data_IF_620109984342
#
_entry.id   IF_620109984342
#
_cell.length_a   1.000
_cell.length_b   1.000
_cell.length_c   1.000
_cell.angle_alpha   90.00
_cell.angle_beta   90.00
_cell.angle_gamma   90.00
#
_symmetry.space_group_name_H-M   'P 1'
#
loop_
_entity.id
_entity.type
_entity.pdbx_description
1 polymer ?
#
# COMPACT_ATOMS: atom_id res chain seq x y z
N UNK A 1 -2.55 -15.63 11.66
CA UNK A 1 -2.01 -14.63 11.12
C UNK A 1 -1.24 -13.69 12.55
N UNK A 2 -0.54 -12.75 12.28
CA UNK A 2 0.44 -11.81 13.13
C UNK A 2 -0.81 -10.61 14.00
N UNK A 3 -0.86 -9.92 14.68
CA UNK A 3 -1.89 -9.38 15.22
C UNK A 3 -1.15 -7.95 14.34
N UNK A 4 -2.14 -6.92 13.94
CA UNK A 4 -1.24 -5.99 12.76
C UNK A 4 -2.35 -5.23 12.21
N UNK A 5 -1.95 -4.32 11.19
CA UNK A 5 -2.60 -3.42 10.47
C UNK A 5 -2.55 -3.97 8.94
N UNK A 6 -3.79 -4.37 8.61
CA UNK A 6 -4.10 -5.13 6.87
C UNK A 6 -4.67 -3.96 6.07
N UNK A 7 -4.14 -4.27 5.14
CA UNK A 7 -5.20 -3.59 4.03
C UNK A 7 -5.14 -4.83 2.51
N UNK A 8 -6.78 -4.89 2.51
CA UNK A 8 -7.31 -5.60 1.50
C UNK A 8 -7.63 -5.43 0.43
N UNK A 9 -7.51 -5.86 -0.42
CA UNK A 9 -7.88 -5.15 -1.75
C UNK A 9 -7.56 -5.83 -2.91
N UNK A 10 -7.44 -5.02 -4.16
CA UNK A 10 -6.71 -5.90 -5.69
C UNK A 10 -5.52 -4.90 -5.87
N UNK A 11 -4.20 -5.88 -5.58
CA UNK A 11 -2.90 -5.27 -5.69
C UNK A 11 -2.73 -4.76 -7.33
N UNK A 12 -2.24 -3.41 -7.31
CA UNK A 12 -1.94 -2.62 -8.65
C UNK A 12 -0.97 -2.89 -9.29
N UNK A 13 0.21 -2.84 -8.25
CA UNK A 13 1.49 -3.26 -8.88
C UNK A 13 2.59 -2.21 -7.91
N UNK A 14 3.53 -2.01 -7.96
CA UNK A 14 4.77 -0.97 -7.99
C UNK A 14 4.91 -0.01 -8.52
N UNK A 15 4.81 1.11 -8.30
CA UNK A 15 5.67 2.27 -8.71
C UNK A 15 6.31 3.09 -8.46
N UNK A 16 7.35 3.74 -9.16
CA UNK A 16 8.21 4.89 -8.68
C UNK A 16 7.45 6.00 -8.73
N UNK A 17 7.57 7.00 -7.73
CA UNK A 17 6.93 7.95 -8.67
C UNK A 17 8.56 9.21 -7.77
N UNK A 18 8.12 10.42 -8.25
CA UNK A 18 9.25 11.39 -8.15
C UNK A 18 8.37 12.71 -7.65
N UNK A 19 8.69 13.10 -6.62
CA UNK A 19 8.02 14.48 -6.09
C UNK A 19 8.97 15.15 -5.20
N UNK A 20 9.43 16.28 -6.21
CA UNK A 20 10.59 16.90 -6.20
C UNK A 20 11.50 16.12 -6.45
N UNK A 21 12.66 16.28 -5.37
CA UNK A 21 14.12 15.81 -5.52
C UNK A 21 14.30 14.46 -4.81
N UNK A 22 12.85 14.02 -4.67
CA UNK A 22 12.94 12.55 -3.86
C UNK A 22 12.20 11.33 -4.64
N UNK A 23 13.01 10.56 -4.66
CA UNK A 23 12.36 9.41 -5.49
C UNK A 23 11.47 8.41 -3.99
N UNK A 24 10.28 8.19 -4.87
CA UNK A 24 9.07 7.30 -3.93
C UNK A 24 9.27 6.12 -4.23
N UNK A 25 9.56 5.13 -3.43
CA UNK A 25 8.45 3.72 -4.25
C UNK A 25 7.49 3.44 -3.56
N UNK A 26 5.97 3.23 -4.34
CA UNK A 26 4.82 2.67 -3.74
C UNK A 26 4.49 1.86 -4.39
N UNK A 27 3.61 1.00 -3.72
CA UNK A 27 2.96 -0.13 -3.69
C UNK A 27 1.71 0.44 -3.71
N UNK A 28 0.90 0.32 -5.10
CA UNK A 28 -0.66 0.33 -4.92
C UNK A 28 -1.81 -0.85 -4.83
N UNK A 29 -2.60 -0.66 -4.08
CA UNK A 29 -3.86 -1.43 -3.66
C UNK A 29 -4.80 -0.43 -3.96
N UNK A 30 -5.76 -1.13 -4.63
CA UNK A 30 -7.48 -0.69 -5.08
C UNK A 30 -8.13 -1.64 -3.82
N UNK A 31 -9.14 -0.68 -3.09
CA UNK A 31 -9.90 -1.05 -2.27
C UNK A 31 -11.32 -0.97 -2.99
N UNK A 32 -12.21 -1.67 -2.73
CA UNK A 32 -13.70 -0.99 -3.10
C UNK A 32 -14.65 -1.27 -2.07
N UNK A 33 -14.87 0.18 -1.38
CA UNK A 33 -15.94 0.36 -0.52
C UNK A 33 -17.52 0.73 -0.42
N UNK A 34 -18.06 0.03 -0.13
CA UNK A 34 -19.24 0.08 -0.39
C UNK A 34 -19.99 1.64 0.13
N UNK A 35 -20.75 2.69 -1.19
CA UNK A 35 -21.31 4.06 0.00
C UNK A 35 -22.91 3.63 -0.28
N UNK A 36 -23.17 4.49 0.55
CA UNK A 36 -24.83 4.85 1.25
C UNK A 36 -25.88 4.32 0.29
N UNK A 37 -25.33 4.14 -1.02
CA UNK A 37 -26.09 3.77 -2.08
C UNK A 37 -26.08 2.43 -2.72
N UNK A 38 -25.24 1.88 -2.13
CA UNK A 38 -25.15 -0.03 -2.45
C UNK A 38 -24.91 -0.20 -3.25
N UNK A 39 -23.86 1.09 -4.22
CA UNK A 39 -22.45 0.74 -5.15
C UNK A 39 -21.32 0.26 -4.99
N UNK A 40 -20.28 0.54 -5.32
CA UNK A 40 -18.97 0.07 -4.81
C UNK A 40 -18.37 1.67 -4.91
N UNK A 41 -17.39 2.15 -4.41
CA UNK A 41 -16.47 2.99 -4.76
C UNK A 41 -15.15 2.37 -4.62
N UNK A 42 -14.42 2.80 -5.30
CA UNK A 42 -13.07 2.46 -6.08
C UNK A 42 -12.05 3.60 -5.44
N UNK A 43 -11.10 2.78 -3.93
CA UNK A 43 -9.56 4.05 -3.82
C UNK A 43 -8.71 3.28 -3.84
N UNK A 44 -7.47 4.22 -4.40
CA UNK A 44 -6.25 3.68 -4.09
C UNK A 44 -5.49 4.08 -3.15
N UNK A 45 -4.92 3.07 -2.34
CA UNK A 45 -4.26 3.16 -1.20
C UNK A 45 -2.95 3.18 -1.44
N UNK A 46 -2.26 4.11 -1.33
CA UNK A 46 -0.41 4.32 -1.74
C UNK A 46 0.32 3.89 -0.43
N UNK A 47 0.52 2.57 -0.21
CA UNK A 47 1.99 2.23 0.75
C UNK A 47 2.88 2.40 0.37
N UNK A 48 3.98 3.05 0.99
CA UNK A 48 5.71 3.09 1.13
C UNK A 48 5.92 2.43 1.03
N UNK A 49 7.05 1.83 0.30
CA UNK A 49 7.79 0.74 0.33
C UNK A 49 9.26 1.35 0.88
N UNK A 50 9.87 0.63 2.10
CA UNK A 50 10.96 0.77 2.55
C UNK A 50 12.30 0.85 1.13
N UNK A 51 13.44 1.78 1.16
CA UNK A 51 14.52 1.84 0.43
C UNK A 51 15.62 0.57 0.43
N UNK A 52 15.28 -0.26 1.56
CA UNK A 52 16.38 -1.30 2.06
C UNK A 52 15.38 -2.58 1.25
N UNK A 53 14.74 -2.48 0.72
CA UNK A 53 13.63 -3.52 0.02
C UNK A 53 13.68 -2.97 -1.46
N UNK A 54 13.97 -2.72 -2.09
CA UNK A 54 14.01 -1.87 -3.17
C UNK A 54 15.01 -2.28 -4.63
N UNK A 55 14.72 -4.30 -4.42
CA UNK A 55 15.70 -4.57 -5.40
C UNK A 55 14.82 -5.15 -6.30
N UNK A 56 15.55 -5.58 -7.58
CA UNK A 56 15.15 -6.05 -8.52
C UNK A 56 14.22 -6.96 -8.45
N UNK A 57 14.77 -8.07 -7.58
CA UNK A 57 14.29 -9.15 -7.10
C UNK A 57 13.05 -9.09 -6.73
N UNK A 58 13.01 -8.73 -5.30
CA UNK A 58 11.89 -7.75 -5.19
C UNK A 58 10.93 -7.47 -5.64
N UNK A 59 11.01 -6.21 -6.56
CA UNK A 59 9.82 -5.87 -7.34
C UNK A 59 9.67 -7.26 -8.23
N UNK A 60 10.16 -8.22 -8.81
CA UNK A 60 9.57 -8.99 -9.49
C UNK A 60 8.99 -9.82 -8.90
N UNK A 61 9.45 -10.21 -8.21
CA UNK A 61 8.20 -10.83 -6.82
C UNK A 61 7.01 -10.52 -6.77
N UNK A 62 6.74 -9.10 -6.42
CA UNK A 62 5.41 -8.81 -6.62
C UNK A 62 4.56 -8.60 -7.70
N UNK A 63 5.31 -8.50 -8.66
CA UNK A 63 4.28 -9.04 -10.43
C UNK A 63 3.70 -10.34 -9.99
N UNK A 64 4.04 -11.12 -9.14
CA UNK A 64 2.93 -12.57 -9.05
C UNK A 64 1.31 -11.83 -8.60
N UNK A 65 1.47 -10.62 -7.76
CA UNK A 65 0.12 -10.61 -6.87
C UNK A 65 -0.77 -9.07 -7.55
N UNK A 66 0.10 -9.11 -8.94
CA UNK A 66 -0.63 -8.18 -9.58
C UNK A 66 -2.26 -8.22 -10.28
N UNK A 67 -3.15 -7.56 -9.91
CA UNK A 67 -4.77 -7.73 -10.17
C UNK A 67 -4.78 -8.60 -9.54
N UNK A 68 -4.31 -9.21 -8.18
CA UNK A 68 -4.95 -10.20 -7.48
C UNK A 68 -5.42 -9.83 -6.03
N UNK A 69 -6.63 -10.31 -5.33
CA UNK A 69 -6.76 -9.53 -4.49
C UNK A 69 -5.62 -9.90 -2.97
N UNK A 70 -5.15 -9.28 -2.31
CA UNK A 70 -4.17 -9.04 -1.33
C UNK A 70 -4.71 -8.80 0.34
N UNK A 71 -3.91 -9.74 0.99
CA UNK A 71 -3.93 -8.99 2.39
C UNK A 71 -2.36 -8.62 2.24
N UNK A 72 -2.23 -7.14 2.87
CA UNK A 72 -0.94 -6.52 3.20
C UNK A 72 -1.34 -6.16 4.08
N UNK A 73 0.13 -6.59 5.09
CA UNK A 73 0.30 -6.33 6.14
C UNK A 73 1.50 -4.78 6.37
N UNK A 74 0.85 -4.02 6.73
CA UNK A 74 1.59 -2.55 6.82
C UNK A 74 1.96 -2.18 8.03
N UNK A 75 2.70 -0.86 8.09
CA UNK A 75 2.99 -0.31 9.19
C UNK A 75 2.45 1.05 9.18
N UNK A 76 1.13 1.98 9.78
CA UNK A 76 0.61 2.96 9.68
C UNK A 76 1.38 3.60 10.71
N UNK A 77 2.01 5.12 10.01
CA UNK A 77 2.45 6.19 10.73
C UNK A 77 1.51 7.27 10.94
N UNK A 78 1.21 8.02 11.57
CA UNK A 78 0.28 9.37 11.57
C UNK A 78 1.08 10.80 11.41
N UNK A 79 0.68 11.52 10.61
CA UNK A 79 1.48 12.52 10.38
C UNK A 79 0.50 13.80 11.34
N UNK A 80 1.20 15.01 11.48
CA UNK A 80 -0.31 16.05 11.30
C UNK A 80 0.92 17.36 10.93
N UNK A 81 0.76 18.37 10.32
CA UNK A 81 1.03 19.76 10.03
C UNK A 81 0.33 20.74 10.72
N UNK A 82 1.20 22.18 11.11
CA UNK A 82 1.22 22.99 12.12
C UNK A 82 -0.04 23.89 11.61
N UNK A 83 -0.64 23.92 9.88
CA UNK A 83 -1.83 24.27 9.06
C UNK A 83 -2.92 23.77 9.09
N UNK A 84 -2.74 22.71 10.04
CA UNK A 84 -3.96 21.73 10.80
C UNK A 84 -4.33 20.12 9.29
N UNK A 85 -3.24 19.95 8.29
CA UNK A 85 -3.34 19.09 7.93
C UNK A 85 -2.75 18.02 8.50
N UNK A 86 -3.40 16.69 8.37
CA UNK A 86 -3.07 15.34 9.11
C UNK A 86 -3.54 14.33 8.50
N UNK A 87 -2.86 12.75 8.32
CA UNK A 87 -3.23 11.72 7.69
C UNK A 87 -2.41 10.92 8.35
N UNK A 88 -2.82 9.63 7.79
CA UNK A 88 -1.45 8.41 7.84
C UNK A 88 -0.80 8.19 6.50
N UNK A 89 0.25 7.72 6.17
CA UNK A 89 0.72 6.90 5.70
C UNK A 89 1.36 5.47 6.31
N UNK A 90 0.64 4.22 4.96
CA UNK A 90 0.96 3.40 5.27
C UNK A 90 2.43 2.96 4.31
N UNK A 91 3.24 2.38 5.65
CA UNK A 91 4.43 1.53 5.22
C UNK A 91 4.78 0.26 4.78
N UNK A 92 5.51 -0.63 3.59
CA UNK A 92 5.84 -1.73 3.38
C UNK A 92 7.04 -1.94 4.00
N UNK A 93 7.51 -2.70 5.26
CA UNK A 93 9.12 -2.82 5.51
C UNK A 93 9.47 -4.00 5.85
N UNK A 94 10.30 -4.39 6.57
CA UNK A 94 10.79 -5.85 6.72
C UNK A 94 10.16 -6.81 7.47
N UNK A 95 9.42 -6.04 8.27
CA UNK A 95 7.92 -6.91 9.40
C UNK A 95 6.71 -6.85 8.33
N UNK A 96 6.54 -6.44 7.02
CA UNK A 96 5.75 -6.51 6.02
C UNK A 96 5.19 -7.59 5.54
N UNK A 97 4.28 -8.37 4.84
CA UNK A 97 3.82 -9.71 3.92
C UNK A 97 2.80 -9.25 2.87
N UNK A 98 3.37 -9.94 2.02
CA UNK A 98 2.32 -9.89 0.95
C UNK A 98 1.34 -11.02 0.68
N UNK A 99 -0.38 -11.50 1.16
CA UNK A 99 -0.63 -12.90 0.86
C UNK A 99 -1.51 -12.74 -0.22
N UNK A 100 -2.14 -13.85 -0.90
CA UNK A 100 -3.39 -13.82 -1.63
C UNK A 100 -4.77 -14.39 -0.57
N UNK A 101 -5.77 -13.60 -0.55
CA UNK A 101 -6.74 -13.88 -0.38
C UNK A 101 -7.19 -15.15 -0.58
N UNK A 102 -7.69 -15.84 0.18
CA UNK A 102 -7.78 -17.48 0.33
C UNK A 102 -9.19 -17.30 -0.01
#
# INVERSE_FOLDING_TARGET
>A
MKSGFYIVGTFLGYFKSIFGDRERHLLGVQIKTPNKYGTFETSTIDVRLSEDLVTSGFKSSLDQFKGKDVILAVNPRQWAMDNGSSGITYYFDGNSSIEFVK
#
